data_IF_984234842770
#
_entry.id   IF_984234842770
#
_cell.length_a   1.000
_cell.length_b   1.000
_cell.length_c   1.000
_cell.angle_alpha   90.00
_cell.angle_beta   90.00
_cell.angle_gamma   90.00
#
_symmetry.space_group_name_H-M   'P 1'
#
loop_
_entity.id
_entity.type
_entity.pdbx_description
1 polymer ?
#
# COMPACT_ATOMS: atom_id res chain seq x y z
N UNK A 1 -28.98 35.59 -52.11
CA UNK A 1 -28.26 34.26 -51.74
C UNK A 1 -27.84 34.68 -50.34
N UNK A 2 -28.03 34.59 -49.35
CA UNK A 2 -27.72 35.24 -48.00
C UNK A 2 -27.51 33.52 -47.10
N UNK A 3 -25.75 33.75 -46.73
CA UNK A 3 -25.06 32.73 -46.26
C UNK A 3 -25.24 33.02 -44.64
N UNK A 4 -26.15 31.85 -44.58
CA UNK A 4 -26.28 32.37 -42.49
C UNK A 4 -24.60 31.36 -42.03
N UNK A 5 -23.88 32.15 -41.34
CA UNK A 5 -22.68 31.68 -40.75
C UNK A 5 -23.39 31.42 -39.40
N UNK A 6 -23.66 29.48 -39.38
CA UNK A 6 -23.55 28.99 -37.84
C UNK A 6 -22.52 29.26 -36.86
N UNK A 7 -22.49 29.83 -35.78
CA UNK A 7 -21.24 30.18 -34.57
C UNK A 7 -21.56 28.73 -33.77
N UNK A 8 -20.22 28.06 -33.80
CA UNK A 8 -20.34 26.97 -32.76
C UNK A 8 -19.73 27.83 -31.18
N UNK A 9 -20.54 27.86 -30.50
CA UNK A 9 -19.81 27.95 -29.00
C UNK A 9 -19.50 26.96 -28.43
N UNK A 10 -18.00 26.71 -28.40
CA UNK A 10 -16.86 25.53 -27.70
C UNK A 10 -17.79 26.21 -26.34
N UNK A 11 -18.22 25.41 -25.19
CA UNK A 11 -18.62 25.82 -23.73
C UNK A 11 -16.56 24.52 -23.33
N UNK A 12 -16.20 25.63 -22.86
CA UNK A 12 -15.04 24.94 -21.80
C UNK A 12 -15.71 25.18 -20.69
N UNK A 13 -15.61 23.87 -20.17
CA UNK A 13 -15.99 23.45 -18.71
C UNK A 13 -15.12 23.56 -18.07
N UNK A 14 -15.01 24.96 -17.52
CA UNK A 14 -13.69 25.12 -16.64
C UNK A 14 -13.53 24.06 -15.32
N UNK A 15 -13.38 22.99 -14.96
CA UNK A 15 -13.07 22.17 -13.43
C UNK A 15 -12.44 23.06 -12.49
N UNK A 16 -13.03 23.15 -11.47
CA UNK A 16 -12.86 24.15 -10.74
C UNK A 16 -11.67 23.26 -10.05
N UNK A 17 -10.98 24.12 -9.56
CA UNK A 17 -9.99 24.02 -8.98
C UNK A 17 -9.84 22.86 -7.59
N UNK A 18 -9.58 21.54 -7.39
CA UNK A 18 -9.17 20.31 -6.88
C UNK A 18 -9.42 21.06 -5.31
N UNK A 19 -10.34 21.64 -4.76
CA UNK A 19 -10.12 22.04 -3.11
C UNK A 19 -9.98 20.73 -2.33
N UNK A 20 -8.55 20.76 -1.96
CA UNK A 20 -8.16 19.60 -0.67
C UNK A 20 -8.82 19.70 0.07
N UNK A 21 -8.96 18.66 0.85
CA UNK A 21 -10.41 18.82 2.14
C UNK A 21 -9.17 19.01 3.33
N UNK A 22 -8.94 19.56 4.66
CA UNK A 22 -8.39 19.50 5.95
C UNK A 22 -8.17 18.34 6.38
N UNK A 23 -6.99 18.03 6.78
CA UNK A 23 -6.86 16.60 7.11
C UNK A 23 -6.37 16.30 8.86
N UNK A 24 -7.13 15.59 9.92
CA UNK A 24 -6.64 16.09 11.05
C UNK A 24 -6.12 14.46 11.56
N UNK A 25 -5.23 14.77 12.27
CA UNK A 25 -4.27 13.57 12.34
C UNK A 25 -4.15 13.80 13.90
N UNK A 26 -5.04 12.56 14.71
CA UNK A 26 -5.00 12.23 16.01
C UNK A 26 -4.42 11.27 16.65
N UNK A 27 -3.61 11.24 17.92
CA UNK A 27 -2.58 9.79 18.45
C UNK A 27 -4.06 9.80 19.57
N UNK A 28 -4.26 8.68 20.06
CA UNK A 28 -4.90 7.87 20.97
C UNK A 28 -4.39 6.23 21.38
N UNK A 29 -3.27 6.44 22.21
CA UNK A 29 -2.28 5.40 22.88
C UNK A 29 -1.48 5.33 21.52
N UNK A 30 -2.01 3.89 21.28
CA UNK A 30 -0.63 3.32 20.29
C UNK A 30 -1.54 3.17 19.11
N UNK A 31 -2.02 4.39 18.76
CA UNK A 31 -3.33 4.37 17.36
C UNK A 31 -3.26 5.91 16.88
N UNK A 32 -2.91 6.22 15.35
CA UNK A 32 -3.36 7.75 15.21
C UNK A 32 -4.47 7.56 14.18
N UNK A 33 -5.79 8.27 14.53
CA UNK A 33 -6.58 8.80 14.18
C UNK A 33 -6.35 9.44 12.28
N UNK A 34 -7.29 9.42 11.44
CA UNK A 34 -6.96 10.34 10.31
C UNK A 34 -7.90 10.44 9.57
N UNK A 35 -8.92 11.73 9.28
CA UNK A 35 -9.88 12.02 9.39
C UNK A 35 -9.71 13.05 8.21
N UNK A 36 -10.46 12.74 7.15
CA UNK A 36 -10.10 13.95 5.76
C UNK A 36 -11.52 14.52 5.47
N UNK A 37 -11.74 15.88 5.63
CA UNK A 37 -13.26 16.65 5.65
C UNK A 37 -14.16 16.12 6.62
N UNK A 38 -13.43 16.19 7.64
CA UNK A 38 -14.41 15.64 8.75
C UNK A 38 -14.70 14.30 8.76
N UNK A 39 -14.75 13.52 7.81
CA UNK A 39 -14.75 12.01 7.51
C UNK A 39 -13.64 11.26 7.88
N UNK A 40 -13.76 9.87 8.87
CA UNK A 40 -12.87 8.89 8.92
C UNK A 40 -12.83 8.51 7.78
N UNK A 41 -11.07 8.66 7.85
CA UNK A 41 -10.27 8.21 6.22
C UNK A 41 -9.70 6.79 6.58
N UNK A 42 -8.34 6.38 8.25
CA UNK A 42 -7.82 5.35 9.02
C UNK A 42 -7.43 6.19 9.57
N UNK A 43 -7.08 4.58 10.49
CA UNK A 43 -6.24 4.22 11.42
C UNK A 43 -4.73 3.90 11.81
N UNK A 44 -3.85 4.38 11.80
CA UNK A 44 -2.70 3.99 12.03
C UNK A 44 -2.40 2.92 13.46
N UNK A 45 -2.04 1.74 12.86
CA UNK A 45 -1.84 1.05 14.59
C UNK A 45 -0.57 0.68 14.65
N UNK A 46 0.17 0.97 15.36
CA UNK A 46 1.38 0.61 15.59
C UNK A 46 1.79 -0.20 17.23
N UNK A 47 0.85 -0.17 17.92
CA UNK A 47 1.40 -1.04 19.12
C UNK A 47 1.67 -2.38 18.90
N UNK A 48 2.23 -2.81 19.92
CA UNK A 48 2.82 -4.50 20.56
C UNK A 48 1.65 -5.98 19.87
N UNK A 49 0.46 -5.33 19.87
CA UNK A 49 -0.31 -6.36 19.36
C UNK A 49 -0.42 -6.93 18.30
N UNK A 50 0.59 -6.59 16.87
CA UNK A 50 0.21 -6.55 15.69
C UNK A 50 2.25 -7.17 15.16
N UNK A 51 2.96 -8.17 14.68
CA UNK A 51 4.36 -8.17 14.37
C UNK A 51 4.67 -6.72 14.01
N UNK A 52 3.54 -6.09 13.34
CA UNK A 52 4.11 -4.83 12.07
C UNK A 52 3.01 -3.43 12.36
N UNK A 53 3.08 -2.47 12.25
CA UNK A 53 2.67 -1.22 12.12
C UNK A 53 1.80 -1.54 11.07
N UNK A 54 0.48 -0.91 10.61
CA UNK A 54 -0.33 -1.03 9.44
C UNK A 54 -1.22 0.11 9.47
N UNK A 55 -2.12 0.43 8.65
CA UNK A 55 -3.69 1.02 8.49
C UNK A 55 -4.58 0.51 8.35
N UNK A 56 -5.63 0.73 9.28
CA UNK A 56 -6.97 -0.18 8.85
C UNK A 56 -7.90 1.02 9.73
N UNK A 57 -8.95 0.92 9.23
CA UNK A 57 -9.15 0.19 7.62
C UNK A 57 -9.01 1.10 6.88
N UNK A 58 -9.06 1.35 5.74
CA UNK A 58 -8.62 2.23 4.58
C UNK A 58 -10.40 2.59 3.93
N UNK A 59 -10.43 3.71 3.61
CA UNK A 59 -12.11 4.11 3.38
C UNK A 59 -12.15 5.58 1.83
N UNK A 60 -13.08 4.98 1.14
CA UNK A 60 -12.96 5.46 0.29
C UNK A 60 -13.61 7.17 0.65
N UNK A 61 -13.85 8.22 -0.33
CA UNK A 61 -14.12 9.65 0.15
C UNK A 61 -15.55 9.26 0.48
N UNK A 62 -16.50 8.69 0.06
CA UNK A 62 -18.03 8.50 0.86
C UNK A 62 -17.90 7.65 2.07
N UNK A 63 -16.58 7.40 2.26
CA UNK A 63 -16.55 6.34 4.04
C UNK A 63 -16.84 4.98 3.57
N UNK A 64 -16.83 3.86 2.37
CA UNK A 64 -17.05 3.09 2.14
C UNK A 64 -15.57 2.53 2.46
N UNK A 65 -15.27 0.84 3.26
CA UNK A 65 -14.38 0.17 3.79
C UNK A 65 -13.80 -0.34 2.61
N UNK A 66 -12.50 -0.27 2.08
CA UNK A 66 -11.99 -0.88 0.66
C UNK A 66 -11.12 -1.73 1.34
N UNK A 67 -10.70 -2.24 2.53
CA UNK A 67 -10.04 -3.01 2.79
C UNK A 67 -10.27 -4.60 3.61
N UNK A 68 -9.76 -5.53 3.32
CA UNK A 68 -10.24 -6.87 4.26
C UNK A 68 -9.85 -6.24 5.82
N UNK A 69 -11.26 -6.66 6.69
CA UNK A 69 -11.36 -6.44 8.42
C UNK A 69 -10.88 -7.59 8.73
N UNK A 70 -10.57 -8.77 8.60
CA UNK A 70 -9.90 -9.66 9.28
C UNK A 70 -8.77 -9.73 8.91
N UNK A 71 -7.75 -9.69 10.05
CA UNK A 71 -8.31 -10.87 11.35
C UNK A 71 -8.31 -9.08 12.52
N UNK A 72 -7.83 -7.95 12.05
CA UNK A 72 -8.62 -6.92 12.80
C UNK A 72 -9.95 -6.74 13.60
N UNK A 73 -10.67 -6.94 12.67
CA UNK A 73 -12.62 -7.62 13.36
C UNK A 73 -12.69 -8.62 12.64
N UNK A 74 -13.45 -9.40 13.46
CA UNK A 74 -13.88 -10.82 13.60
C UNK A 74 -15.47 -11.27 12.92
N UNK A 75 -15.37 -11.87 12.48
CA UNK A 75 -16.88 -12.32 11.85
C UNK A 75 -17.70 -11.42 10.89
N UNK A 76 -16.80 -10.57 9.65
CA UNK A 76 -17.97 -9.99 8.78
C UNK A 76 -18.26 -10.45 7.60
N UNK A 77 -19.63 -10.73 7.67
CA UNK A 77 -20.14 -12.28 6.61
C UNK A 77 -19.20 -12.25 5.28
N UNK A 78 -18.98 -13.33 4.65
CA UNK A 78 -18.59 -13.34 3.63
C UNK A 78 -16.98 -12.87 3.05
N UNK A 79 -16.22 -12.57 4.33
CA UNK A 79 -14.90 -12.30 4.41
C UNK A 79 -14.47 -13.62 4.17
N UNK A 80 -13.19 -13.77 3.87
CA UNK A 80 -12.03 -14.97 3.61
C UNK A 80 -11.16 -14.39 5.33
N UNK A 81 -11.06 -15.60 5.76
CA UNK A 81 -10.14 -16.05 6.93
C UNK A 81 -9.00 -16.47 6.66
N UNK A 82 -8.64 -16.36 5.67
CA UNK A 82 -7.50 -16.67 5.48
C UNK A 82 -5.92 -15.93 5.42
N UNK A 83 -4.82 -16.36 5.66
CA UNK A 83 -3.70 -15.31 5.76
C UNK A 83 -3.58 -13.97 6.45
N UNK A 84 -3.71 -14.57 8.25
CA UNK A 84 -4.12 -13.43 8.88
C UNK A 84 -2.68 -12.10 9.00
N UNK A 85 -2.17 -13.00 9.03
CA UNK A 85 -0.76 -11.73 8.35
C UNK A 85 -1.07 -10.52 7.86
N UNK A 86 -1.55 -10.58 6.72
CA UNK A 86 -2.23 -9.49 5.90
C UNK A 86 -3.14 -8.32 5.94
N UNK A 87 -2.41 -7.87 6.92
CA UNK A 87 -3.29 -7.01 7.76
C UNK A 87 -4.12 -5.18 6.72
N UNK A 88 -5.10 -5.27 6.36
CA UNK A 88 -5.22 -4.24 5.31
C UNK A 88 -4.04 -3.98 4.43
N UNK A 89 -3.39 -2.32 5.25
CA UNK A 89 -2.39 -1.84 4.56
C UNK A 89 -1.09 -1.78 5.23
N UNK A 90 0.10 -2.44 4.79
CA UNK A 90 1.47 -2.31 5.89
C UNK A 90 2.14 -2.85 4.85
N UNK A 91 3.85 -2.27 5.47
CA UNK A 91 5.19 -2.48 5.09
C UNK A 91 6.33 -3.57 5.82
N UNK A 92 6.50 -4.68 5.01
CA UNK A 92 7.33 -5.61 5.42
C UNK A 92 7.66 -6.56 4.76
N UNK A 93 9.00 -7.56 5.22
CA UNK A 93 9.54 -8.49 3.98
C UNK A 93 9.96 -9.83 5.02
N UNK A 94 9.37 -10.75 3.90
CA UNK A 94 9.83 -12.30 4.42
C UNK A 94 11.16 -12.87 4.33
N UNK A 95 11.93 -11.77 3.96
CA UNK A 95 13.59 -12.37 4.31
C UNK A 95 14.49 -11.24 4.73
N UNK A 96 14.40 -10.73 5.91
CA UNK A 96 15.57 -9.81 6.29
C UNK A 96 16.71 -10.63 7.00
N UNK A 97 18.28 -10.45 6.91
CA UNK A 97 18.59 -11.45 7.23
C UNK A 97 18.70 -13.13 8.00
N UNK A 98 17.62 -13.26 6.97
CA UNK A 98 16.76 -14.94 7.42
C UNK A 98 15.62 -15.06 8.18
N UNK A 99 15.21 -13.68 8.85
CA UNK A 99 13.50 -13.50 9.53
C UNK A 99 12.99 -13.27 8.53
N UNK A 100 11.75 -13.84 8.62
CA UNK A 100 10.44 -13.25 8.28
C UNK A 100 9.47 -12.41 8.75
N UNK A 101 9.86 -11.35 8.35
CA UNK A 101 9.08 -9.71 9.13
C UNK A 101 7.32 -9.26 8.53
N UNK A 102 7.21 -10.04 6.89
CA UNK A 102 6.17 -10.36 6.50
C UNK A 102 5.01 -11.54 7.18
N UNK A 103 5.50 -12.71 7.67
CA UNK A 103 4.04 -13.16 8.20
C UNK A 103 4.50 -12.86 9.70
N UNK A 104 3.31 -13.68 10.73
CA UNK A 104 3.51 -13.24 12.16
C UNK A 104 3.90 -14.97 12.61
N UNK A 105 4.16 -14.82 13.52
CA UNK A 105 5.08 -16.23 14.48
C UNK A 105 3.30 -16.71 15.42
N UNK A 106 2.01 -16.01 15.29
CA UNK A 106 1.40 -16.68 16.07
C UNK A 106 0.13 -16.92 14.61
N UNK A 107 0.21 -17.04 13.96
CA UNK A 107 0.00 -17.27 12.14
C UNK A 107 0.91 -17.98 11.78
N UNK A 108 1.55 -19.01 12.46
CA UNK A 108 2.81 -19.64 11.80
C UNK A 108 2.64 -20.67 10.60
N UNK A 109 1.05 -21.16 11.18
CA UNK A 109 0.92 -22.26 10.10
C UNK A 109 0.00 -21.94 8.76
N UNK A 110 0.50 -20.69 8.70
CA UNK A 110 -0.09 -20.12 7.10
C UNK A 110 1.61 -19.04 6.70
N UNK A 111 2.73 -19.59 7.12
CA UNK A 111 4.20 -18.93 7.03
C UNK A 111 4.62 -20.27 6.36
N UNK A 112 5.60 -20.24 5.24
CA UNK A 112 6.61 -20.75 4.88
C UNK A 112 7.97 -21.50 5.79
N UNK A 113 7.68 -20.44 6.93
CA UNK A 113 9.07 -20.45 7.81
C UNK A 113 8.30 -20.93 9.24
N UNK A 114 9.79 -21.52 9.96
CA UNK A 114 9.44 -21.70 11.13
C UNK A 114 8.70 -20.71 12.22
N UNK A 115 8.47 -20.89 13.27
CA UNK A 115 7.93 -19.69 14.14
C UNK A 115 9.27 -19.05 14.72
N UNK A 116 10.45 -19.40 15.00
CA UNK A 116 11.79 -18.66 15.36
C UNK A 116 12.70 -18.27 14.40
N UNK A 117 12.10 -18.18 13.55
CA UNK A 117 12.73 -17.58 12.51
C UNK A 117 11.96 -15.75 11.37
N UNK A 118 11.00 -15.81 12.88
CA UNK A 118 9.80 -14.72 12.81
C UNK A 118 10.59 -13.37 13.21
N UNK A 119 10.27 -11.94 12.69
CA UNK A 119 11.10 -10.57 13.49
C UNK A 119 9.68 -9.98 13.69
N UNK A 120 9.60 -8.87 14.27
CA UNK A 120 9.04 -7.54 14.58
C UNK A 120 9.58 -6.26 14.26
N UNK A 121 8.67 -5.32 13.11
CA UNK A 121 8.58 -4.18 13.89
C UNK A 121 8.22 -3.63 14.76
N UNK A 122 9.04 -2.97 15.58
CA UNK A 122 8.66 -2.59 16.85
C UNK A 122 8.85 -0.99 17.20
N UNK A 123 7.68 -0.32 17.64
CA UNK A 123 7.46 0.89 17.96
C UNK A 123 8.80 1.61 18.70
N UNK A 124 9.51 2.99 18.10
CA UNK A 124 10.76 3.38 19.09
C UNK A 124 9.92 4.63 19.19
N UNK A 125 9.68 5.64 18.28
CA UNK A 125 9.49 7.29 17.94
C UNK A 125 8.64 7.53 16.91
N UNK A 126 7.50 8.46 17.81
CA UNK A 126 6.93 9.64 16.56
C UNK A 126 7.43 10.62 16.18
N UNK A 127 8.02 10.93 15.07
CA UNK A 127 9.09 12.05 15.24
C UNK A 127 8.14 13.32 14.32
N UNK A 128 6.50 12.99 13.50
CA UNK A 128 6.09 13.79 12.73
C UNK A 128 4.58 13.46 13.10
N UNK A 129 4.06 14.40 13.68
CA UNK A 129 2.21 14.13 13.62
C UNK A 129 1.80 15.94 13.31
N UNK A 130 0.76 15.93 12.59
CA UNK A 130 0.65 16.93 11.43
C UNK A 130 -0.78 16.72 10.74
N UNK A 131 -1.73 17.91 11.44
CA UNK A 131 -2.80 18.11 10.74
C UNK A 131 -2.46 19.32 9.96
N UNK A 132 -3.69 19.84 8.76
CA UNK A 132 -3.53 20.78 8.03
C UNK A 132 -4.34 20.83 6.93
N UNK A 133 -4.51 22.32 6.59
CA UNK A 133 -4.94 22.27 5.07
C UNK A 133 -4.68 21.88 4.12
N UNK A 134 -5.42 20.77 3.07
CA UNK A 134 -5.36 20.03 2.39
C UNK A 134 -4.37 18.50 2.43
N UNK A 135 -3.41 19.08 3.24
CA UNK A 135 -2.67 17.15 3.44
C UNK A 135 -2.60 17.54 5.14
N UNK A 136 -2.47 15.78 5.95
CA UNK A 136 -1.90 15.87 7.02
C UNK A 136 -0.75 14.83 6.98
N UNK A 137 0.47 14.44 7.90
CA UNK A 137 1.62 13.65 8.04
C UNK A 137 1.70 13.47 9.42
N UNK A 138 2.53 12.06 9.01
CA UNK A 138 2.69 11.32 10.21
C UNK A 138 4.35 10.78 9.79
N UNK A 139 5.25 10.73 11.04
CA UNK A 139 6.12 9.69 10.64
C UNK A 139 6.64 8.84 12.09
N UNK A 140 6.79 7.66 11.86
CA UNK A 140 7.52 6.66 13.05
C UNK A 140 8.77 5.87 12.39
N UNK A 141 9.46 5.99 13.46
CA UNK A 141 10.44 4.83 13.90
C UNK A 141 10.53 3.99 14.37
N UNK A 142 10.97 2.78 14.27
CA UNK A 142 10.96 1.48 14.57
C UNK A 142 12.48 0.59 14.84
N UNK A 143 12.40 -0.29 15.05
CA UNK A 143 13.15 -1.29 15.10
C UNK A 143 12.47 -2.64 14.76
N UNK A 144 14.05 -3.02 13.91
CA UNK A 144 13.49 -4.45 13.33
C UNK A 144 14.08 -5.21 14.19
N UNK A 145 13.36 -6.07 14.88
CA UNK A 145 14.06 -6.99 15.85
C UNK A 145 13.29 -8.68 15.70
N UNK A 146 14.72 -8.83 15.58
CA UNK A 146 14.43 -11.01 15.30
C UNK A 146 13.81 -11.35 16.93
N UNK A 147 13.28 -12.85 16.05
CA UNK A 147 12.90 -13.64 17.54
C UNK A 147 13.86 -13.73 18.68
N UNK A 148 15.13 -13.35 18.25
CA UNK A 148 16.24 -14.05 19.08
C UNK A 148 16.33 -12.44 20.23
N UNK A 149 15.52 -11.75 19.86
CA UNK A 149 15.75 -9.94 20.51
C UNK A 149 16.34 -9.46 20.09
N UNK A 150 17.41 -9.65 18.68
CA UNK A 150 18.33 -8.65 18.41
C UNK A 150 17.69 -7.81 17.49
N UNK A 151 17.93 -6.23 17.49
CA UNK A 151 17.52 -5.34 16.62
C UNK A 151 18.69 -4.85 15.34
N UNK A 152 18.14 -5.40 14.34
CA UNK A 152 18.82 -5.69 13.47
C UNK A 152 19.10 -4.68 12.42
N UNK A 153 18.15 -3.88 12.09
CA UNK A 153 17.97 -2.09 11.85
C UNK A 153 16.92 -1.76 12.50
N UNK A 154 16.86 -0.47 11.76
CA UNK A 154 16.33 0.91 11.65
C UNK A 154 15.59 0.85 10.60
N UNK A 155 13.98 1.06 10.98
CA UNK A 155 13.06 1.34 10.03
C UNK A 155 11.90 2.98 10.43
N UNK A 156 12.13 3.34 9.06
CA UNK A 156 11.21 4.68 9.22
C UNK A 156 9.60 4.50 8.44
N UNK A 157 8.85 4.91 8.88
CA UNK A 157 7.48 4.77 7.83
C UNK A 157 6.92 6.23 7.99
N UNK A 158 7.13 6.95 6.87
CA UNK A 158 6.16 8.40 6.86
C UNK A 158 5.05 8.31 5.47
N UNK A 159 3.83 8.81 6.34
CA UNK A 159 2.82 8.93 5.57
C UNK A 159 2.42 10.13 5.12
N UNK A 160 2.36 10.63 4.24
CA UNK A 160 0.96 11.83 4.28
C UNK A 160 -0.61 11.80 3.31
N UNK A 161 -1.16 12.35 4.04
CA UNK A 161 -2.27 11.78 3.70
C UNK A 161 -3.46 13.35 2.95
N UNK A 162 -3.98 12.93 2.19
CA UNK A 162 -4.57 13.87 1.15
C UNK A 162 -6.13 13.24 0.65
N UNK A 163 -6.89 14.16 0.17
CA UNK A 163 -8.18 13.86 -0.73
C UNK A 163 -9.44 14.74 -0.63
N UNK A 164 -10.03 15.08 -0.87
CA UNK A 164 -11.40 15.08 -1.67
C UNK A 164 -13.26 14.80 -1.27
N UNK A 165 -13.57 15.40 -2.07
CA UNK A 165 -15.23 14.75 -1.88
C UNK A 165 -15.12 13.17 -2.52
N UNK A 166 -13.92 13.09 -3.68
CA UNK A 166 -14.14 12.04 -4.66
C UNK A 166 -12.70 11.37 -4.40
N UNK A 167 -12.01 11.63 -3.75
CA UNK A 167 -10.73 10.60 -3.61
C UNK A 167 -9.69 10.64 -2.48
N UNK A 168 -9.25 10.22 -2.27
CA UNK A 168 -7.93 9.79 -0.85
C UNK A 168 -6.80 9.48 -1.62
N UNK A 169 -6.07 10.32 -0.73
CA UNK A 169 -4.44 9.47 -1.22
C UNK A 169 -3.68 9.79 -0.21
N UNK A 170 -2.21 8.39 0.07
CA UNK A 170 -1.85 8.01 0.94
C UNK A 170 -0.57 8.39 0.00
N UNK A 171 0.41 9.44 0.47
CA UNK A 171 2.06 8.87 -0.02
C UNK A 171 2.99 8.37 1.27
N UNK A 172 3.71 7.23 0.79
CA UNK A 172 3.96 6.85 1.78
C UNK A 172 5.73 6.41 1.40
N UNK A 173 6.41 6.96 2.33
CA UNK A 173 7.74 6.07 2.37
C UNK A 173 8.11 5.93 3.58
N UNK A 174 9.08 4.50 3.18
CA UNK A 174 9.69 4.03 4.16
C UNK A 174 11.37 3.78 3.50
N UNK A 175 11.71 3.82 4.94
CA UNK A 175 13.22 3.55 4.78
C UNK A 175 13.98 2.77 5.66
N UNK A 176 14.61 1.84 5.22
CA UNK A 176 15.34 1.01 6.14
C UNK A 176 16.75 1.28 6.34
N UNK A 177 17.28 1.29 7.74
CA UNK A 177 18.65 1.49 7.59
C UNK A 177 19.06 0.53 8.54
N UNK A 178 20.37 0.00 8.12
CA UNK A 178 21.10 -0.97 8.29
C UNK A 178 22.61 -0.50 9.48
N UNK A 179 22.00 0.33 10.59
CA UNK A 179 23.07 0.92 11.53
C UNK A 179 23.39 -0.44 12.40
N UNK A 180 23.09 -1.41 12.44
CA UNK A 180 24.07 -2.62 12.60
C UNK A 180 24.74 -3.75 12.14
N UNK A 181 25.27 -3.26 10.79
CA UNK A 181 26.02 -3.89 10.50
C UNK A 181 25.25 -4.26 8.38
N UNK A 182 25.90 -4.67 7.39
CA UNK A 182 24.90 -5.46 6.64
C UNK A 182 23.74 -5.68 6.79
N UNK A 183 22.72 -5.21 5.84
CA UNK A 183 21.17 -5.94 5.73
C UNK A 183 21.23 -6.47 4.43
N UNK A 184 21.02 -7.63 4.55
CA UNK A 184 20.29 -8.36 3.16
C UNK A 184 18.46 -8.69 3.21
N UNK A 185 17.91 -7.94 2.54
CA UNK A 185 16.79 -8.11 1.66
C UNK A 185 16.38 -9.37 0.62
N UNK A 186 16.15 -10.02 0.97
CA UNK A 186 16.37 -11.69 0.24
C UNK A 186 15.14 -11.55 -0.59
N UNK A 187 15.54 -12.79 -1.28
CA UNK A 187 14.52 -12.66 -2.44
C UNK A 187 13.09 -14.25 -2.41
N UNK A 188 12.37 -13.15 -1.89
CA UNK A 188 11.22 -14.25 -1.62
C UNK A 188 9.81 -13.66 -2.19
N UNK A 189 8.59 -13.87 -2.34
CA UNK A 189 7.42 -13.11 -3.27
C UNK A 189 6.71 -12.34 -1.92
N UNK A 190 7.10 -13.08 -0.67
CA UNK A 190 6.25 -12.80 0.39
C UNK A 190 7.02 -11.24 0.60
N UNK A 191 6.34 -10.23 0.32
CA UNK A 191 6.94 -8.42 0.12
C UNK A 191 6.36 -7.73 -1.07
N UNK A 192 6.57 -6.67 -1.10
CA UNK A 192 6.75 -5.83 -0.04
C UNK A 192 5.92 -4.39 1.14
N UNK A 193 5.46 -3.88 0.03
CA UNK A 193 4.21 -3.03 0.55
C UNK A 193 2.91 -3.39 -0.29
N UNK A 194 2.29 -3.94 0.87
CA UNK A 194 1.43 -4.81 0.41
C UNK A 194 -0.33 -4.41 0.79
N UNK A 195 -1.34 -4.16 0.19
CA UNK A 195 -2.35 -4.13 0.75
C UNK A 195 -3.58 -5.49 0.62
N UNK A 196 -4.38 -6.08 1.51
CA UNK A 196 -5.03 -6.55 1.73
C UNK A 196 -6.99 -5.99 0.98
N UNK A 197 -7.21 -6.18 -0.04
CA UNK A 197 -8.38 -5.51 -0.19
C UNK A 197 -9.32 -6.46 -0.17
N UNK A 198 -11.00 -5.48 0.24
CA UNK A 198 -12.21 -5.84 0.72
C UNK A 198 -12.92 -6.99 -0.36
N UNK A 199 -13.37 -8.25 -0.12
CA UNK A 199 -13.99 -8.97 -0.85
C UNK A 199 -14.78 -8.52 -1.89
N UNK A 200 -15.56 -7.61 -2.10
CA UNK A 200 -16.44 -6.89 -2.95
C UNK A 200 -15.07 -6.62 -4.34
N UNK A 201 -14.16 -6.31 -4.17
CA UNK A 201 -13.05 -5.67 -5.25
C UNK A 201 -12.28 -7.28 -5.78
N UNK A 202 -11.73 -8.34 -5.03
CA UNK A 202 -11.52 -9.76 -5.19
C UNK A 202 -12.60 -10.42 -6.59
N UNK A 203 -11.47 -10.52 -7.92
CA UNK A 203 -12.39 -11.14 -8.90
C UNK A 203 -12.80 -12.51 -8.60
N UNK A 204 -13.97 -13.31 -8.81
CA UNK A 204 -14.54 -12.44 -10.14
C UNK A 204 -15.74 -11.66 -10.23
N UNK A 205 -16.14 -10.61 -8.70
CA UNK A 205 -17.07 -9.80 -8.64
C UNK A 205 -16.30 -8.36 -8.56
N UNK A 206 -15.17 -8.07 -8.54
CA UNK A 206 -14.18 -6.83 -8.44
C UNK A 206 -13.56 -7.14 -9.62
N UNK A 207 -12.68 -6.02 -10.22
CA UNK A 207 -11.85 -6.27 -11.38
C UNK A 207 -10.42 -6.17 -10.50
N UNK A 208 -9.07 -6.08 -11.35
CA UNK A 208 -7.77 -5.47 -11.62
C UNK A 208 -6.99 -5.82 -13.12
N UNK A 209 -6.12 -4.60 -12.82
CA UNK A 209 -5.66 -3.96 -14.26
C UNK A 209 -3.97 -3.56 -13.74
N UNK A 210 -3.46 -3.58 -14.57
CA UNK A 210 -1.88 -2.81 -14.03
C UNK A 210 -1.98 -1.39 -15.31
N UNK A 211 -0.83 -1.18 -15.22
CA UNK A 211 -0.68 0.05 -16.68
C UNK A 211 -0.15 -0.42 -17.76
N UNK A 212 0.26 -1.60 -17.81
CA UNK A 212 0.42 -2.39 -19.24
C UNK A 212 -1.22 -2.76 -19.50
N UNK A 213 -2.37 -2.72 -19.36
CA UNK A 213 -3.60 -2.80 -19.56
C UNK A 213 -3.87 -4.40 -19.55
N UNK A 214 -2.95 -5.37 -18.37
CA UNK A 214 -3.21 -6.43 -18.35
C UNK A 214 -3.59 -6.59 -17.15
N UNK A 215 -5.00 -7.83 -17.65
CA UNK A 215 -6.00 -7.93 -16.44
C UNK A 215 -6.00 -9.19 -15.61
N UNK A 216 -6.36 -9.65 -14.91
CA UNK A 216 -6.59 -10.82 -14.08
C UNK A 216 -5.23 -11.12 -13.14
N UNK A 217 -5.00 -12.33 -11.98
CA UNK A 217 -3.70 -12.56 -11.38
C UNK A 217 -2.95 -13.11 -12.89
N UNK A 218 -3.48 -13.91 -13.60
CA UNK A 218 -2.46 -14.32 -15.05
C UNK A 218 -1.73 -13.25 -15.73
N UNK A 219 -2.27 -12.36 -15.68
CA UNK A 219 -1.78 -11.25 -16.68
C UNK A 219 -1.28 -10.04 -15.42
N UNK A 220 -0.97 -10.47 -14.67
CA UNK A 220 -0.39 -8.82 -13.46
C UNK A 220 1.03 -9.92 -12.55
N UNK A 221 0.48 -11.00 -11.62
CA UNK A 221 0.95 -11.54 -10.85
C UNK A 221 2.97 -11.99 -11.63
N UNK A 222 4.04 -11.42 -10.69
CA UNK A 222 5.11 -11.39 -11.36
C UNK A 222 5.35 -10.93 -12.67
N UNK A 223 4.61 -9.42 -13.11
CA UNK A 223 4.56 -8.73 -13.78
C UNK A 223 5.55 -7.49 -13.34
N UNK A 224 6.34 -6.97 -14.26
CA UNK A 224 6.31 -5.25 -13.94
C UNK A 224 5.06 -4.65 -14.68
N UNK A 225 4.91 -3.32 -13.76
CA UNK A 225 4.06 -2.35 -14.13
C UNK A 225 4.20 -1.40 -13.28
N UNK A 226 3.85 -0.10 -13.18
CA UNK A 226 4.15 1.44 -12.71
C UNK A 226 3.24 0.99 -11.76
N UNK A 227 2.32 0.80 -11.79
CA UNK A 227 0.75 0.78 -11.11
C UNK A 227 0.22 -0.74 -11.38
N UNK A 228 -0.48 -1.05 -9.75
CA UNK A 228 -1.83 -1.86 -10.27
C UNK A 228 -2.70 -1.86 -9.36
N UNK A 229 -4.35 -1.73 -10.11
CA UNK A 229 -5.43 -0.80 -9.51
C UNK A 229 -6.81 -2.28 -9.48
N UNK A 230 -7.02 -2.40 -8.23
CA UNK A 230 -8.45 -2.76 -7.77
C UNK A 230 -9.36 -2.35 -7.89
N UNK A 231 -10.92 -3.09 -8.76
CA UNK A 231 -11.85 -1.53 -9.32
C UNK A 231 -12.96 -2.45 -8.95
N UNK A 232 -13.99 -2.23 -8.64
CA UNK A 232 -15.35 -2.74 -8.55
C UNK A 232 -16.73 -2.14 -7.54
N UNK A 233 -17.58 -3.29 -7.23
CA UNK A 233 -18.88 -2.32 -6.78
C UNK A 233 -18.68 -2.72 -5.02
N UNK A 234 -18.64 -2.07 -4.45
CA UNK A 234 -18.71 -1.85 -2.72
C UNK A 234 -19.52 -1.24 -2.32
N UNK A 235 -20.79 -2.27 -0.96
CA UNK A 235 -22.05 -1.87 -0.76
C UNK A 235 -22.78 -0.64 -1.69
N UNK A 236 -22.75 -0.79 -3.16
CA UNK A 236 -23.54 0.25 -3.87
C UNK A 236 -22.62 1.55 -4.46
N UNK A 237 -21.36 1.25 -3.98
CA UNK A 237 -20.32 2.36 -4.60
C UNK A 237 -19.36 1.82 -5.18
N UNK A 238 -19.27 2.14 -6.18
CA UNK A 238 -18.06 2.02 -7.69
C UNK A 238 -16.66 2.57 -7.05
N UNK A 239 -15.61 1.76 -7.25
CA UNK A 239 -14.89 1.89 -6.11
C UNK A 239 -13.43 1.50 -6.57
N UNK A 240 -12.22 2.38 -6.62
CA UNK A 240 -11.00 1.38 -6.84
C UNK A 240 -9.99 2.17 -6.15
N UNK A 241 -8.76 1.13 -6.21
CA UNK A 241 -7.54 1.13 -4.67
C UNK A 241 -6.58 0.64 -5.73
N UNK A 242 -5.88 1.93 -6.27
CA UNK A 242 -4.22 1.93 -6.74
C UNK A 242 -3.33 1.78 -5.72
N UNK A 243 -2.29 0.78 -6.02
CA UNK A 243 -0.56 1.57 -5.08
C UNK A 243 0.11 1.99 -6.42
N UNK A 244 0.68 2.83 -6.67
CA UNK A 244 1.59 3.29 -7.50
C UNK A 244 3.22 3.46 -7.20
N UNK A 245 3.85 2.84 -8.31
CA UNK A 245 5.46 2.39 -7.38
C UNK A 245 6.59 3.89 -8.34
N UNK A 246 6.94 4.57 -7.30
CA UNK A 246 7.95 5.33 -7.56
C UNK A 246 9.13 5.41 -8.38
N UNK A 247 9.44 5.88 -9.77
CA UNK A 247 10.55 5.83 -10.35
C UNK A 247 11.69 5.96 -9.75
N UNK A 248 12.06 6.42 -8.67
CA UNK A 248 13.01 6.70 -8.15
C UNK A 248 12.86 4.94 -7.09
N UNK A 249 12.01 4.11 -7.45
CA UNK A 249 12.04 2.79 -6.63
C UNK A 249 13.46 1.70 -7.26
N UNK A 250 13.55 1.10 -6.15
CA UNK A 250 14.83 0.01 -6.29
C UNK A 250 14.22 -1.00 -7.20
N UNK A 251 14.54 -0.99 -8.49
CA UNK A 251 14.39 -1.79 -9.57
C UNK A 251 12.99 -1.41 -10.52
N UNK A 252 12.75 -0.50 -10.15
CA UNK A 252 11.58 0.69 -11.14
C UNK A 252 11.34 -0.19 -12.40
N UNK A 253 9.79 -0.28 -12.91
CA UNK A 253 8.68 -0.95 -12.33
C UNK A 253 8.70 -2.14 -11.54
N UNK A 254 8.31 -2.00 -10.50
CA UNK A 254 8.09 -3.60 -9.52
C UNK A 254 7.30 -4.49 -10.24
N UNK A 255 7.77 -5.32 -9.17
CA UNK A 255 7.15 -6.46 -9.68
C UNK A 255 5.74 -6.52 -8.82
N UNK A 256 4.64 -7.47 -9.51
CA UNK A 256 3.62 -7.22 -8.62
C UNK A 256 3.43 -8.67 -7.85
N UNK A 257 2.90 -8.91 -6.49
CA UNK A 257 2.50 -9.99 -5.99
C UNK A 257 0.86 -9.65 -5.66
N UNK A 258 0.08 -9.70 -6.87
CA UNK A 258 -1.17 -9.37 -7.05
C UNK A 258 -1.89 -10.67 -7.51
N UNK A 259 -2.99 -10.74 -6.37
CA UNK A 259 -3.69 -12.20 -6.38
C UNK A 259 -5.42 -12.21 -6.15
N UNK A 260 -5.59 -13.15 -6.61
CA UNK A 260 -7.14 -13.00 -7.37
C UNK A 260 -8.07 -12.97 -5.67
N UNK A 261 -7.28 -13.59 -4.58
CA UNK A 261 -8.01 -13.10 -3.61
C UNK A 261 -7.80 -12.36 -2.62
N UNK A 262 -7.17 -10.76 -3.70
CA UNK A 262 -7.57 -9.34 -2.97
C UNK A 262 -5.93 -9.03 -2.54
N UNK A 263 -4.58 -9.89 -2.10
CA UNK A 263 -3.58 -9.37 -2.02
C UNK A 263 -2.85 -8.66 -3.03
N UNK A 264 -2.94 -7.20 -2.70
CA UNK A 264 -1.94 -6.43 -3.42
C UNK A 264 -0.57 -5.98 -3.06
N UNK A 265 0.50 -6.30 -3.62
CA UNK A 265 1.75 -6.37 -2.89
C UNK A 265 2.67 -5.75 -4.28
N UNK A 266 3.59 -4.68 -3.99
CA UNK A 266 4.52 -4.49 -4.65
C UNK A 266 5.81 -4.95 -4.23
N UNK A 267 7.20 -5.74 -4.90
CA UNK A 267 7.94 -6.45 -4.76
C UNK A 267 9.13 -6.21 -5.37
N UNK A 268 10.03 -5.60 -5.51
CA UNK A 268 11.57 -5.81 -5.91
C UNK A 268 12.39 -6.87 -5.69
N UNK A 269 11.95 -7.74 -4.87
CA UNK A 269 12.48 -8.93 -4.58
C UNK A 269 12.53 -10.45 -5.27
N UNK A 270 11.32 -10.40 -5.33
CA UNK A 270 10.87 -11.36 -5.60
C UNK A 270 11.16 -12.33 -6.74
N UNK A 271 12.08 -12.28 -7.25
CA UNK A 271 12.70 -12.24 -8.38
C UNK A 271 12.70 -14.30 -8.86
N UNK A 272 13.04 -14.60 -8.18
CA UNK A 272 13.26 -16.36 -8.27
C UNK A 272 11.38 -16.53 -8.54
N UNK A 273 10.44 -16.29 -7.78
CA UNK A 273 9.16 -16.94 -8.01
C UNK A 273 8.60 -15.77 -8.80
N UNK A 274 8.41 -14.97 -8.78
CA UNK A 274 8.03 -14.22 -9.83
C UNK A 274 8.24 -14.72 -11.58
N UNK A 275 9.63 -14.85 -11.12
CA UNK A 275 10.40 -15.05 -12.69
C UNK A 275 10.52 -17.03 -13.12
N UNK A 276 9.99 -17.53 -12.02
CA UNK A 276 9.76 -19.26 -12.03
C UNK A 276 11.29 -19.84 -12.57
N UNK A 277 12.28 -18.82 -12.03
CA UNK A 277 13.78 -19.20 -12.22
C UNK A 277 14.67 -19.67 -10.98
N UNK A 278 14.84 -20.38 -10.67
CA UNK A 278 15.89 -20.78 -9.40
C UNK A 278 17.05 -20.43 -9.97
N UNK A 279 17.45 -19.87 -10.95
CA UNK A 279 18.80 -19.27 -10.95
C UNK A 279 18.97 -17.74 -10.66
N UNK A 280 18.02 -16.99 -10.78
CA UNK A 280 18.04 -15.70 -10.28
C UNK A 280 18.06 -15.31 -8.99
N UNK A 281 18.27 -14.37 -8.55
CA UNK A 281 18.47 -14.35 -6.76
C UNK A 281 18.39 -12.61 -7.33
N UNK A 282 17.13 -11.98 -6.59
CA UNK A 282 16.22 -10.75 -6.14
C UNK A 282 16.97 -10.42 -5.22
N UNK A 283 17.77 -10.22 -4.19
CA UNK A 283 18.31 -10.18 -2.56
C UNK A 283 18.90 -9.20 -3.02
N UNK A 284 19.32 -8.31 -2.29
CA UNK A 284 19.07 -6.86 -1.78
C UNK A 284 20.26 -6.54 -0.62
N UNK A 285 21.61 -6.57 -0.73
CA UNK A 285 22.33 -5.99 0.23
C UNK A 285 22.82 -4.64 0.37
N UNK A 286 21.97 -3.86 1.67
CA UNK A 286 22.00 -2.61 2.69
C UNK A 286 23.46 -2.71 2.96
N UNK A 287 24.28 -1.80 2.55
CA UNK A 287 25.73 -1.53 3.23
C UNK A 287 25.54 -1.22 4.57
N UNK A 288 26.70 -1.94 5.44
CA UNK A 288 26.68 -0.89 6.74
C UNK A 288 27.08 0.50 6.85
N UNK A 289 25.78 1.04 7.32
CA UNK A 289 25.22 2.15 7.73
C UNK A 289 24.60 3.08 6.40
N UNK A 290 24.34 2.30 5.36
CA UNK A 290 23.40 2.56 4.01
C UNK A 290 22.28 2.43 4.68
N UNK A 291 21.40 3.38 3.73
CA UNK A 291 19.79 3.18 3.69
C UNK A 291 19.45 2.88 2.44
N UNK A 292 17.95 2.02 2.22
CA UNK A 292 16.94 1.46 1.31
C UNK A 292 16.03 2.32 1.29
N UNK A 293 15.71 3.11 0.46
CA UNK A 293 14.23 3.97 0.42
C UNK A 293 13.40 3.36 -0.86
N UNK A 294 12.12 3.29 -0.29
CA UNK A 294 11.08 2.83 -1.24
C UNK A 294 10.00 3.70 -1.21
N UNK A 295 9.28 4.22 -2.30
CA UNK A 295 7.97 5.37 -2.04
C UNK A 295 6.81 5.07 -2.74
N UNK A 296 5.67 4.62 -2.16
CA UNK A 296 4.48 4.61 -2.97
C UNK A 296 3.16 5.61 -2.65
N UNK A 297 2.09 5.34 -3.88
CA UNK A 297 1.41 6.31 -3.45
C UNK A 297 0.01 4.99 -3.55
N UNK A 298 -0.99 5.12 -2.71
CA UNK A 298 -2.06 4.78 -2.51
C UNK A 298 -2.90 5.82 -3.46
N UNK A 299 -3.83 5.43 -4.50
CA UNK A 299 -4.76 5.89 -4.87
C UNK A 299 -6.29 5.37 -4.51
N UNK A 300 -7.33 5.70 -3.66
CA UNK A 300 -8.23 4.78 -3.12
C UNK A 300 -9.28 6.56 -4.14
N UNK A 301 -10.31 5.63 -5.02
CA UNK A 301 -11.12 7.08 -5.82
C UNK A 301 -12.41 6.09 -6.46
N UNK A 302 -13.40 7.21 -6.88
CA UNK A 302 -14.09 6.73 -7.48
C UNK A 302 -14.24 5.98 -9.02
N UNK A 303 -15.14 5.17 -9.34
CA UNK A 303 -14.99 4.42 -10.52
C UNK A 303 -14.30 3.71 -11.08
N UNK A 304 -13.76 3.38 -12.42
CA UNK A 304 -12.71 2.63 -12.75
C UNK A 304 -11.31 3.01 -12.95
N UNK A 305 -10.39 2.50 -13.27
CA UNK A 305 -9.06 3.22 -13.53
C UNK A 305 -9.29 4.01 -14.71
N UNK A 306 -10.23 4.42 -15.71
CA UNK A 306 -10.29 5.01 -16.46
C UNK A 306 -10.97 6.45 -16.03
N UNK A 307 -12.06 5.77 -15.33
CA UNK A 307 -13.07 7.26 -14.91
C UNK A 307 -12.58 8.24 -13.83
N UNK A 308 -10.85 7.07 -13.22
CA UNK A 308 -10.54 8.16 -12.25
C UNK A 308 -8.77 8.74 -12.83
N UNK A 309 -8.77 8.32 -14.11
CA UNK A 309 -7.81 8.67 -14.83
C UNK A 309 -6.27 8.24 -14.06
N UNK A 310 -5.66 7.34 -13.49
CA UNK A 310 -4.80 6.67 -12.92
C UNK A 310 -3.30 6.87 -13.39
N UNK A 311 -3.61 6.63 -14.90
CA UNK A 311 -2.67 6.40 -15.40
C UNK A 311 -2.05 8.13 -15.35
N UNK A 312 -3.04 9.37 -15.52
CA UNK A 312 -2.64 10.91 -15.12
C UNK A 312 -1.91 11.12 -13.78
N UNK A 313 -2.89 10.47 -12.62
CA UNK A 313 -2.74 10.57 -11.39
C UNK A 313 -0.93 9.80 -11.30
N UNK A 314 -0.91 8.90 -11.75
CA UNK A 314 1.05 8.49 -11.84
C UNK A 314 1.90 9.39 -12.69
N UNK A 315 1.19 10.19 -13.41
CA UNK A 315 2.69 11.02 -14.19
C UNK A 315 2.62 11.85 -13.25
N UNK A 316 1.13 12.50 -12.56
CA UNK A 316 1.49 13.55 -11.51
C UNK A 316 2.62 13.17 -10.52
N UNK A 317 2.20 11.97 -10.00
CA UNK A 317 2.86 11.30 -8.89
C UNK A 317 4.39 11.15 -9.49
N UNK A 318 4.99 10.96 -10.54
CA UNK A 318 6.16 10.09 -11.55
C UNK A 318 6.71 11.84 -11.20
N UNK A 319 6.38 12.71 -11.25
CA UNK A 319 7.28 14.06 -12.10
C UNK A 319 7.44 13.58 -13.26
N UNK A 320 6.33 13.31 -14.25
CA UNK A 320 6.47 13.55 -15.44
C UNK A 320 5.49 14.31 -16.23
#
# INVERSE_FOLDING_TARGET
MTRLASLFLLAFSSASPETWQAVEVNRHGDQIDVMVGGKPFTTYCFGSEAAKPYLFPLRSAQGTVVTRSFPMVGDIPGEDHDEPHQRAMYFAHGDINGYDFWGEAEFARWSHHSPSAFGRTVFRALDEMRSGDGSGALRAEFDLVTSDKENIAEETQAYTFSGDEHERIIDCKFVIHANHGPLRIGDTKEGTFGIRVVKALEPPTGHMVNSGGATGEKGIWGRRADWVDYYGNVAGESVGLAILDHPENLRHPSYWHARQYGLLAANPFGLREFLHDRHLDGSYVIPADGSLTLRYRVFIHHGDFRDADVAGVYMQYAGK
#
